data_IF_523567796844
#
_entry.id   IF_523567796844
#
_cell.length_a   1.000
_cell.length_b   1.000
_cell.length_c   1.000
_cell.angle_alpha   90.00
_cell.angle_beta   90.00
_cell.angle_gamma   90.00
#
_symmetry.space_group_name_H-M   'P 1'
#
loop_
_entity.id
_entity.type
_entity.pdbx_description
1 polymer ?
#
# COMPACT_ATOMS: atom_id res chain seq x y z
N UNK A 1 -41.16 -6.03 68.78
CA UNK A 1 -42.04 -5.60 67.51
C UNK A 1 -43.32 -6.40 67.54
N UNK A 2 -44.17 -6.00 67.63
CA UNK A 2 -45.53 -6.52 67.60
C UNK A 2 -45.82 -7.18 66.05
N UNK A 3 -46.47 -8.33 66.14
CA UNK A 3 -46.09 -9.42 64.18
C UNK A 3 -46.71 -8.27 63.72
N UNK A 4 -48.30 -7.96 64.14
CA UNK A 4 -49.01 -7.31 63.83
C UNK A 4 -48.62 -5.78 62.83
N UNK A 5 -47.84 -5.08 63.55
CA UNK A 5 -47.00 -4.10 62.85
C UNK A 5 -46.26 -4.25 61.69
N UNK A 6 -45.97 -5.62 61.57
CA UNK A 6 -45.08 -5.91 60.46
C UNK A 6 -45.58 -6.57 59.75
N UNK A 7 -47.06 -7.29 59.18
CA UNK A 7 -47.74 -7.36 58.74
C UNK A 7 -48.78 -6.15 57.51
N UNK A 8 -48.83 -5.03 58.63
CA UNK A 8 -49.28 -4.01 58.07
C UNK A 8 -48.18 -3.06 57.06
N UNK A 9 -47.07 -3.25 57.83
CA UNK A 9 -46.04 -3.39 56.55
C UNK A 9 -45.75 -3.69 55.43
N UNK A 10 -45.80 -5.01 55.42
CA UNK A 10 -45.77 -5.81 54.27
C UNK A 10 -46.92 -5.31 53.55
N UNK A 11 -48.18 -5.48 53.94
CA UNK A 11 -49.27 -5.37 53.48
C UNK A 11 -49.36 -3.64 52.57
N UNK A 12 -48.82 -2.69 52.80
CA UNK A 12 -49.07 -1.37 52.42
C UNK A 12 -47.39 -1.37 51.70
N UNK A 13 -45.84 -2.46 51.65
CA UNK A 13 -45.44 -2.44 50.60
C UNK A 13 -45.52 -3.31 49.37
N UNK A 14 -46.59 -3.95 49.99
CA UNK A 14 -47.19 -4.86 48.44
C UNK A 14 -47.94 -4.18 47.47
N UNK A 15 -49.09 -2.79 48.49
CA UNK A 15 -50.06 -2.38 47.34
C UNK A 15 -49.28 -1.49 46.90
N UNK A 16 -47.98 -0.52 47.99
CA UNK A 16 -47.38 0.32 47.15
C UNK A 16 -46.43 -0.04 45.48
N UNK A 17 -46.33 -1.41 45.44
CA UNK A 17 -45.65 -2.15 44.28
C UNK A 17 -46.79 -2.48 43.22
N UNK A 18 -47.70 -2.58 43.54
CA UNK A 18 -48.46 -2.85 42.49
C UNK A 18 -49.35 -1.64 41.72
N UNK A 19 -49.05 -0.09 42.41
CA UNK A 19 -49.41 0.86 41.94
C UNK A 19 -48.63 1.73 40.66
N UNK A 20 -47.38 0.64 40.64
CA UNK A 20 -46.40 0.59 38.99
C UNK A 20 -46.47 -0.25 37.93
N UNK A 21 -47.76 -0.49 38.06
CA UNK A 21 -47.92 -1.69 36.86
C UNK A 21 -49.43 -1.12 36.00
N UNK A 22 -50.02 -0.41 36.70
CA UNK A 22 -51.09 0.25 35.65
C UNK A 22 -49.91 1.60 34.80
N UNK A 23 -49.39 1.01 33.67
CA UNK A 23 -49.36 1.91 32.67
C UNK A 23 -49.99 1.66 31.97
N UNK A 24 -51.25 2.36 31.68
CA UNK A 24 -52.00 2.75 30.19
C UNK A 24 -51.79 3.12 29.24
N UNK A 25 -51.00 2.18 28.53
CA UNK A 25 -49.99 2.25 27.47
C UNK A 25 -51.18 2.70 26.15
N UNK A 26 -51.68 3.63 26.70
CA UNK A 26 -51.98 4.84 26.06
C UNK A 26 -51.02 5.51 24.78
N UNK A 27 -49.80 5.13 25.01
CA UNK A 27 -49.25 5.95 23.85
C UNK A 27 -48.89 5.00 22.47
N UNK A 28 -49.83 5.91 21.77
CA UNK A 28 -50.17 6.24 20.32
C UNK A 28 -48.86 6.67 19.74
N UNK A 29 -47.64 5.46 19.88
CA UNK A 29 -46.51 5.78 18.51
C UNK A 29 -46.45 5.72 17.64
N UNK A 30 -46.58 7.33 17.21
CA UNK A 30 -46.27 7.57 15.67
C UNK A 30 -45.11 6.31 15.04
N UNK A 31 -45.17 5.60 13.77
CA UNK A 31 -44.47 4.43 13.56
C UNK A 31 -43.32 5.19 13.12
N UNK A 32 -42.30 5.27 13.26
CA UNK A 32 -40.68 5.82 12.76
C UNK A 32 -40.38 5.73 12.01
N UNK A 33 -40.11 6.81 10.62
CA UNK A 33 -40.04 6.73 9.59
C UNK A 33 -38.80 6.06 9.32
N UNK A 34 -38.15 5.02 9.76
CA UNK A 34 -37.03 4.34 9.53
C UNK A 34 -36.59 3.84 7.83
N UNK A 35 -34.76 4.07 8.03
CA UNK A 35 -34.35 3.46 6.25
C UNK A 35 -34.99 1.71 6.28
N UNK A 36 -34.51 1.94 5.22
CA UNK A 36 -35.06 0.10 4.09
C UNK A 36 -33.41 -0.30 4.32
N UNK A 37 -33.43 -1.56 4.56
CA UNK A 37 -31.94 -2.13 4.33
C UNK A 37 -31.29 -2.34 6.00
N UNK A 38 -31.90 -2.29 6.78
CA UNK A 38 -31.50 -2.62 8.15
C UNK A 38 -29.45 -1.93 8.37
N UNK A 39 -28.70 -2.64 8.20
CA UNK A 39 -27.26 -2.22 8.31
C UNK A 39 -26.73 -1.52 7.43
N UNK A 40 -27.07 -1.82 6.23
CA UNK A 40 -26.41 -0.87 5.10
C UNK A 40 -27.53 0.25 4.38
N UNK A 41 -28.66 0.39 5.79
CA UNK A 41 -29.68 1.43 5.11
C UNK A 41 -29.24 2.20 4.31
N UNK A 42 -27.44 2.90 4.52
CA UNK A 42 -27.35 3.97 2.99
C UNK A 42 -26.39 3.20 2.53
N UNK A 43 -26.78 3.14 1.26
CA UNK A 43 -25.94 2.49 0.58
C UNK A 43 -25.26 3.98 -0.49
N UNK A 44 -24.39 3.58 -1.26
CA UNK A 44 -23.77 4.67 -2.39
C UNK A 44 -22.13 5.04 -1.87
N UNK A 45 -22.27 4.42 -0.70
CA UNK A 45 -20.25 4.69 -0.45
C UNK A 45 -20.17 3.21 -0.33
N UNK A 46 -19.03 3.71 -0.26
CA UNK A 46 -17.75 2.08 0.09
C UNK A 46 -17.25 2.67 1.61
N UNK A 47 -16.69 1.68 2.25
CA UNK A 47 -16.58 1.64 3.53
C UNK A 47 -14.96 2.33 3.82
N UNK A 48 -14.05 2.35 2.82
CA UNK A 48 -12.99 3.07 2.31
C UNK A 48 -12.47 3.69 0.74
N UNK A 49 -12.02 4.69 0.73
CA UNK A 49 -11.27 4.95 -1.00
C UNK A 49 -10.13 5.05 -0.57
N UNK A 50 -9.68 5.89 -1.83
CA UNK A 50 -8.05 6.04 -2.01
C UNK A 50 -8.00 6.96 -3.01
N UNK A 51 -7.40 8.06 -2.76
CA UNK A 51 -7.46 9.39 -3.31
C UNK A 51 -6.04 10.11 -3.15
N UNK A 52 -5.60 10.67 -4.51
CA UNK A 52 -4.16 11.30 -4.43
C UNK A 52 -4.54 12.40 -4.09
N UNK A 53 -3.29 13.35 -3.27
CA UNK A 53 -3.29 14.79 -3.13
C UNK A 53 -3.80 15.58 -4.48
N UNK A 54 -5.06 16.42 -3.88
CA UNK A 54 -5.71 17.20 -4.76
C UNK A 54 -6.79 16.81 -5.86
N UNK A 55 -6.87 15.62 -5.80
CA UNK A 55 -7.59 14.62 -6.00
C UNK A 55 -8.97 14.90 -5.79
N UNK A 56 -10.17 15.35 -6.37
CA UNK A 56 -11.58 15.34 -6.11
C UNK A 56 -12.51 13.61 -6.02
N UNK A 57 -13.05 13.54 -5.00
CA UNK A 57 -14.04 12.29 -4.33
C UNK A 57 -15.28 13.14 -4.29
N UNK A 58 -16.36 12.72 -5.27
CA UNK A 58 -17.48 13.22 -4.58
C UNK A 58 -17.88 11.68 -4.62
N UNK A 59 -19.11 12.09 -3.04
CA UNK A 59 -19.78 11.05 -2.87
C UNK A 59 -21.21 11.12 -2.86
N UNK A 60 -22.07 10.18 -3.48
CA UNK A 60 -23.38 10.23 -3.43
C UNK A 60 -24.25 9.00 -2.78
N UNK A 61 -24.42 9.70 -1.28
CA UNK A 61 -25.17 8.47 -0.46
C UNK A 61 -26.42 8.30 -1.40
N UNK A 62 -26.80 7.05 -1.13
CA UNK A 62 -28.13 6.66 -1.24
C UNK A 62 -29.37 5.73 -0.31
N UNK A 63 -30.28 6.21 -0.34
CA UNK A 63 -31.03 5.64 1.10
C UNK A 63 -32.43 5.78 0.64
N UNK A 64 -33.50 5.14 1.71
CA UNK A 64 -35.12 5.07 1.20
C UNK A 64 -35.82 4.92 2.04
N UNK A 65 -36.54 5.58 2.35
CA UNK A 65 -37.36 5.53 4.06
C UNK A 65 -38.59 4.42 3.83
N UNK A 66 -38.90 3.63 5.29
CA UNK A 66 -39.74 2.53 4.94
C UNK A 66 -41.58 3.36 4.59
N UNK A 67 -41.43 4.79 5.10
CA UNK A 67 -43.34 5.15 5.22
C UNK A 67 -42.95 5.87 4.54
N UNK A 68 -42.16 7.18 4.13
CA UNK A 68 -41.80 8.43 3.30
C UNK A 68 -40.93 8.10 1.70
N UNK A 69 -41.14 6.86 1.24
CA UNK A 69 -40.20 6.37 0.31
C UNK A 69 -40.09 7.51 -1.22
N UNK A 70 -41.01 7.94 -1.48
CA UNK A 70 -41.63 8.38 -2.77
C UNK A 70 -40.34 10.07 -2.69
N UNK A 71 -41.09 11.10 -1.75
CA UNK A 71 -40.64 12.21 -1.68
C UNK A 71 -40.46 12.68 -0.34
N UNK A 72 -39.44 12.05 0.40
CA UNK A 72 -39.03 12.30 1.88
C UNK A 72 -38.45 13.69 2.26
N UNK A 73 -39.06 13.98 3.37
CA UNK A 73 -38.90 15.46 4.00
C UNK A 73 -37.92 15.26 4.98
N UNK A 74 -36.51 15.79 4.62
CA UNK A 74 -35.45 15.50 4.82
C UNK A 74 -34.27 16.43 4.71
N UNK A 75 -33.29 16.66 5.80
CA UNK A 75 -31.95 17.55 5.73
C UNK A 75 -30.73 16.38 5.42
N UNK A 76 -29.93 17.32 5.26
CA UNK A 76 -28.22 16.25 5.32
C UNK A 76 -27.44 17.27 5.92
N UNK A 77 -26.38 16.43 6.65
CA UNK A 77 -25.67 16.95 7.81
C UNK A 77 -24.11 16.03 6.93
N UNK A 78 -23.00 17.16 6.72
CA UNK A 78 -21.59 16.09 6.17
C UNK A 78 -20.74 16.47 7.51
N UNK A 79 -19.71 15.80 7.75
CA UNK A 79 -18.90 15.70 8.87
C UNK A 79 -17.68 15.25 8.72
N UNK A 80 -16.36 16.07 8.82
CA UNK A 80 -14.55 15.91 8.38
C UNK A 80 -14.44 15.46 9.81
N UNK A 81 -13.78 14.31 9.70
CA UNK A 81 -13.07 13.93 11.26
C UNK A 81 -13.97 14.30 12.41
N UNK A 82 -15.27 14.20 12.47
CA UNK A 82 -15.90 14.55 13.33
C UNK A 82 -16.88 15.78 13.84
N UNK A 83 -16.01 16.64 12.46
CA UNK A 83 -16.29 18.35 12.51
C UNK A 83 -17.68 18.64 11.69
N UNK A 84 -18.45 18.80 11.70
CA UNK A 84 -19.97 19.58 11.01
C UNK A 84 -19.12 20.41 10.15
N UNK A 85 -19.35 20.21 9.06
CA UNK A 85 -19.31 21.16 7.47
C UNK A 85 -20.90 22.01 7.42
N UNK A 86 -20.63 22.87 7.85
CA UNK A 86 -21.95 23.78 7.87
C UNK A 86 -22.31 24.38 6.86
N UNK A 87 -21.08 24.53 5.65
CA UNK A 87 -21.48 24.97 4.33
C UNK A 87 -22.14 24.11 3.08
N UNK A 88 -22.40 22.30 3.89
CA UNK A 88 -22.10 21.25 3.38
C UNK A 88 -23.44 20.76 3.87
N UNK A 89 -24.71 21.29 2.76
CA UNK A 89 -26.02 20.98 3.33
C UNK A 89 -26.60 19.96 1.69
N UNK A 90 -25.97 19.22 1.18
CA UNK A 90 -26.64 18.72 -0.37
C UNK A 90 -26.40 17.67 -0.17
N UNK A 91 -27.19 16.51 -0.90
CA UNK A 91 -27.52 15.43 -0.90
C UNK A 91 -25.90 14.40 -1.18
N UNK A 92 -25.03 15.33 -1.95
CA UNK A 92 -24.22 15.26 -2.10
C UNK A 92 -22.50 15.74 -1.56
N UNK A 93 -21.69 15.14 -1.61
CA UNK A 93 -20.53 16.51 -0.95
C UNK A 93 -19.35 15.74 -2.15
N UNK A 94 -18.18 16.75 -2.07
CA UNK A 94 -17.28 16.76 -3.09
C UNK A 94 -15.76 16.98 -2.08
N UNK A 95 -15.41 15.73 -1.96
CA UNK A 95 -14.33 15.91 -0.62
C UNK A 95 -12.82 16.15 -1.63
N UNK A 96 -11.60 16.78 -1.46
CA UNK A 96 -10.01 16.93 -1.77
C UNK A 96 -9.83 17.62 -0.68
N UNK A 97 -8.19 17.15 -0.65
CA UNK A 97 -7.22 17.21 0.34
C UNK A 97 -6.07 18.12 -0.31
N UNK A 98 -4.99 18.96 0.24
CA UNK A 98 -3.70 19.19 -0.20
C UNK A 98 -2.36 18.63 0.65
N UNK A 99 -3.37 17.79 1.66
CA UNK A 99 -2.34 17.11 2.39
C UNK A 99 -2.37 15.77 2.11
N UNK A 100 -1.57 14.83 1.90
CA UNK A 100 -1.37 13.30 2.65
C UNK A 100 -1.71 13.07 3.71
N UNK A 101 -2.38 12.09 4.08
CA UNK A 101 -3.16 11.22 5.35
C UNK A 101 -4.69 10.46 5.32
N UNK A 102 -4.99 10.53 6.08
CA UNK A 102 -6.33 10.14 6.56
C UNK A 102 -7.40 10.82 6.89
N UNK A 103 -8.85 10.84 6.52
CA UNK A 103 -9.94 11.90 6.82
C UNK A 103 -10.93 10.65 6.75
N UNK A 104 -11.99 11.28 8.38
CA UNK A 104 -13.06 10.08 8.58
C UNK A 104 -14.39 11.00 7.91
N UNK A 105 -14.85 10.53 7.08
CA UNK A 105 -16.21 11.64 6.33
C UNK A 105 -17.37 10.88 7.14
N UNK A 106 -18.04 11.68 7.28
CA UNK A 106 -19.59 10.93 7.68
C UNK A 106 -20.84 12.00 7.01
N UNK A 107 -21.75 10.92 6.28
CA UNK A 107 -22.75 11.56 6.02
C UNK A 107 -24.41 10.93 7.16
N UNK A 108 -24.90 11.99 6.85
CA UNK A 108 -25.98 11.61 7.70
C UNK A 108 -26.98 12.20 7.37
N UNK A 109 -28.52 11.55 7.17
CA UNK A 109 -29.42 12.23 7.05
C UNK A 109 -30.90 12.29 7.81
N UNK A 110 -31.39 13.25 8.06
CA UNK A 110 -32.27 14.12 9.31
C UNK A 110 -33.60 13.65 8.49
N UNK A 111 -34.80 12.76 8.88
CA UNK A 111 -36.32 12.77 8.55
C UNK A 111 -36.75 14.11 9.63
N UNK A 112 -37.40 15.20 9.18
CA UNK A 112 -37.50 16.55 9.26
C UNK A 112 -38.67 16.30 10.53
N UNK A 113 -39.39 15.54 10.56
CA UNK A 113 -40.75 15.00 11.07
C UNK A 113 -40.74 14.70 12.09
N UNK A 114 -39.58 13.73 12.12
CA UNK A 114 -39.22 12.92 13.70
C UNK A 114 -38.27 13.36 14.24
N UNK A 115 -37.17 14.37 13.70
CA UNK A 115 -36.01 14.42 14.32
C UNK A 115 -35.00 13.36 14.48
N UNK A 116 -34.96 12.14 13.71
CA UNK A 116 -34.52 10.96 13.74
C UNK A 116 -32.79 11.53 12.70
N UNK A 117 -32.00 11.01 13.37
CA UNK A 117 -30.53 10.84 12.40
C UNK A 117 -30.24 9.89 12.23
N UNK A 118 -29.88 9.37 10.69
CA UNK A 118 -29.26 8.31 10.27
C UNK A 118 -28.35 8.55 9.79
N UNK A 119 -27.04 7.82 9.79
CA UNK A 119 -25.65 8.28 9.40
C UNK A 119 -24.58 6.96 8.98
N UNK A 120 -23.61 7.34 8.34
CA UNK A 120 -22.78 6.29 7.41
C UNK A 120 -21.68 7.26 7.48
N UNK A 121 -20.40 6.41 7.84
CA UNK A 121 -19.14 6.73 8.33
C UNK A 121 -18.37 6.28 6.81
N UNK A 122 -17.12 6.89 6.13
CA UNK A 122 -16.21 6.24 5.34
C UNK A 122 -14.75 6.98 5.78
N UNK A 123 -13.50 6.01 5.34
CA UNK A 123 -12.75 6.74 5.36
C UNK A 123 -12.08 6.77 4.46
N UNK A 124 -11.41 7.89 3.93
CA UNK A 124 -10.60 8.45 2.75
C UNK A 124 -9.03 8.49 2.82
N UNK A 125 -8.21 7.77 2.35
CA UNK A 125 -6.37 7.44 2.52
C UNK A 125 -6.38 8.54 1.68
N UNK A 126 -5.94 9.60 1.57
CA UNK A 126 -5.27 10.61 0.85
C UNK A 126 -4.10 10.13 0.85
N UNK A 127 -3.10 9.85 -0.50
CA UNK A 127 -1.84 9.45 -0.74
C UNK A 127 -1.04 10.87 -1.72
N UNK A 128 0.16 10.76 -1.76
CA UNK A 128 0.69 11.76 -2.22
C UNK A 128 0.76 11.12 -3.70
N UNK A 129 1.29 12.01 -4.67
CA UNK A 129 0.78 12.15 -6.08
C UNK A 129 1.40 11.16 -6.70
N UNK A 130 2.65 10.69 -6.34
CA UNK A 130 3.57 9.99 -6.93
C UNK A 130 3.38 8.24 -6.46
N UNK A 131 2.89 8.19 -5.32
CA UNK A 131 2.68 6.77 -4.69
C UNK A 131 2.46 5.51 -5.47
N UNK A 132 1.48 6.01 -6.51
CA UNK A 132 0.20 5.01 -7.76
C UNK A 132 0.62 5.83 -9.26
N UNK A 133 0.94 5.15 -10.08
CA UNK A 133 1.16 5.27 -11.22
C UNK A 133 1.99 4.60 -12.09
N UNK A 134 2.74 5.49 -13.09
CA UNK A 134 3.77 4.95 -14.48
C UNK A 134 4.59 5.95 -14.36
N UNK A 135 5.86 5.98 -13.85
CA UNK A 135 6.70 6.50 -14.28
C UNK A 135 7.49 6.53 -15.45
N UNK A 136 7.73 7.33 -16.32
CA UNK A 136 8.69 7.34 -17.90
C UNK A 136 9.19 7.68 -17.64
N UNK A 137 10.57 6.97 -18.15
CA UNK A 137 11.85 8.09 -18.22
C UNK A 137 12.04 7.81 -19.47
N UNK A 138 12.09 8.97 -20.27
CA UNK A 138 12.13 9.26 -21.62
C UNK A 138 13.66 10.05 -21.79
N UNK A 139 14.28 10.02 -23.00
CA UNK A 139 15.42 10.30 -23.68
C UNK A 139 14.53 12.06 -24.55
N UNK A 140 15.22 13.45 -23.94
CA UNK A 140 15.46 14.39 -24.74
C UNK A 140 16.26 14.37 -25.59
N UNK A 141 15.63 15.37 -26.99
CA UNK A 141 16.84 15.53 -28.04
C UNK A 141 18.39 16.02 -27.96
N UNK A 142 18.35 16.78 -26.81
CA UNK A 142 20.25 16.48 -25.95
C UNK A 142 20.63 15.54 -25.47
N UNK A 143 19.67 14.25 -25.17
CA UNK A 143 20.30 13.42 -24.46
C UNK A 143 19.75 13.51 -22.63
N UNK A 144 19.32 14.70 -22.44
CA UNK A 144 18.98 15.01 -21.29
C UNK A 144 17.88 13.59 -20.89
N UNK A 145 17.79 13.25 -19.95
CA UNK A 145 16.96 12.36 -18.67
C UNK A 145 15.52 13.00 -18.65
N UNK A 146 14.43 13.04 -19.01
CA UNK A 146 13.28 12.98 -18.83
C UNK A 146 11.99 12.00 -17.60
N UNK A 147 11.81 12.34 -16.52
CA UNK A 147 11.16 12.12 -15.93
C UNK A 147 9.69 12.43 -15.75
N UNK A 148 8.81 11.70 -16.35
CA UNK A 148 7.88 11.71 -16.47
C UNK A 148 6.45 10.72 -15.79
N UNK A 149 5.40 11.25 -15.40
CA UNK A 149 4.25 10.37 -14.33
C UNK A 149 3.29 10.28 -14.66
N UNK A 150 2.39 9.58 -14.92
CA UNK A 150 1.29 9.30 -14.97
C UNK A 150 0.84 8.48 -14.21
N UNK A 151 -0.42 9.88 -13.46
CA UNK A 151 -1.52 9.31 -12.17
C UNK A 151 -2.95 8.52 -12.68
N UNK A 152 -3.16 7.44 -12.16
CA UNK A 152 -4.31 6.71 -12.23
C UNK A 152 -5.28 7.76 -10.86
N UNK A 153 -6.61 8.22 -11.85
CA UNK A 153 -7.57 8.42 -10.75
C UNK A 153 -9.05 7.12 -10.87
N UNK A 154 -9.35 7.12 -9.33
CA UNK A 154 -10.51 5.98 -9.25
C UNK A 154 -11.65 6.22 -9.48
N UNK A 155 -12.16 5.85 -10.42
CA UNK A 155 -13.67 5.84 -10.50
C UNK A 155 -14.57 4.50 -9.56
N UNK A 156 -15.21 5.19 -8.79
CA UNK A 156 -16.21 4.17 -8.05
C UNK A 156 -17.24 4.48 -8.69
N UNK A 157 -18.08 2.76 -9.23
CA UNK A 157 -19.55 3.12 -9.19
C UNK A 157 -20.24 1.91 -8.93
N UNK A 158 -21.66 1.83 -8.82
CA UNK A 158 -22.29 0.90 -8.20
C UNK A 158 -22.72 0.19 -9.32
N UNK A 159 -22.86 -1.01 -8.86
CA UNK A 159 -24.01 -2.43 -9.51
C UNK A 159 -24.48 -3.15 -9.00
N UNK A 160 -25.93 -3.60 -9.36
CA UNK A 160 -26.95 -4.28 -8.08
C UNK A 160 -26.16 -6.01 -8.93
N UNK A 161 -25.83 -6.92 -7.81
CA UNK A 161 -25.84 -8.54 -8.40
C UNK A 161 -26.55 -8.71 -7.30
N UNK A 162 -27.19 -9.91 -7.55
CA UNK A 162 -28.44 -10.26 -7.03
C UNK A 162 -29.33 -9.73 -6.23
N UNK A 163 -29.53 -8.84 -6.52
CA UNK A 163 -30.71 -7.41 -5.31
C UNK A 163 -29.49 -7.01 -4.16
N UNK A 164 -28.35 -6.96 -4.29
CA UNK A 164 -27.20 -6.15 -3.80
C UNK A 164 -26.22 -4.99 -4.31
N UNK A 165 -26.47 -3.82 -4.22
CA UNK A 165 -25.31 -2.78 -4.15
C UNK A 165 -24.24 -3.19 -4.41
N UNK A 166 -23.45 -3.51 -5.49
CA UNK A 166 -21.56 -3.35 -5.17
C UNK A 166 -21.22 -2.41 -5.63
N UNK A 167 -20.03 -1.84 -5.07
CA UNK A 167 -18.83 -0.64 -5.55
C UNK A 167 -18.12 -1.66 -6.43
N UNK A 168 -17.64 -1.02 -7.40
CA UNK A 168 -16.74 -1.09 -8.55
C UNK A 168 -15.79 -0.23 -8.79
N UNK A 169 -14.46 -0.03 -8.91
CA UNK A 169 -13.82 0.51 -9.11
C UNK A 169 -13.08 0.21 -10.61
N UNK A 170 -12.62 1.82 -11.48
CA UNK A 170 -12.17 1.57 -12.56
C UNK A 170 -10.93 2.70 -12.80
N UNK A 171 -10.01 2.42 -13.17
CA UNK A 171 -9.16 3.76 -12.99
C UNK A 171 -9.02 4.01 -14.29
N UNK A 172 -8.24 5.40 -14.09
CA UNK A 172 -8.54 6.55 -15.58
C UNK A 172 -7.19 6.84 -15.44
N UNK A 173 -6.56 7.39 -16.89
CA UNK A 173 -5.59 7.24 -17.02
C UNK A 173 -5.44 8.68 -17.31
N UNK A 174 -6.01 10.04 -16.75
CA UNK A 174 -6.17 11.32 -17.74
C UNK A 174 -5.18 12.37 -17.31
N UNK A 175 -4.30 12.42 -16.17
CA UNK A 175 -3.71 13.55 -15.10
C UNK A 175 -2.08 12.87 -15.42
N UNK A 176 -1.29 13.67 -16.48
CA UNK A 176 -0.19 13.42 -16.97
C UNK A 176 0.93 14.66 -15.84
N UNK A 177 2.00 14.70 -15.29
CA UNK A 177 3.05 15.22 -14.86
C UNK A 177 4.34 15.20 -15.76
N UNK A 178 4.57 16.38 -15.93
CA UNK A 178 5.84 15.97 -17.44
C UNK A 178 7.03 16.84 -16.37
N UNK A 179 8.05 16.03 -16.76
CA UNK A 179 9.65 16.47 -16.18
C UNK A 179 9.53 16.63 -14.60
N UNK A 180 8.99 15.84 -13.95
CA UNK A 180 8.69 15.96 -12.47
C UNK A 180 10.22 16.34 -11.37
N UNK A 181 11.09 15.78 -12.56
CA UNK A 181 12.25 15.69 -11.72
C UNK A 181 13.58 16.48 -12.23
N UNK A 182 13.14 17.84 -12.49
CA UNK A 182 14.58 18.78 -13.60
C UNK A 182 15.58 18.09 -13.14
N UNK A 183 16.71 18.84 -13.96
CA UNK A 183 17.79 18.18 -14.22
C UNK A 183 18.20 17.02 -13.55
N UNK A 184 17.55 16.14 -13.68
CA UNK A 184 17.77 14.65 -13.45
C UNK A 184 18.92 14.05 -13.38
N UNK A 185 19.87 14.19 -15.21
CA UNK A 185 20.51 13.71 -15.91
C UNK A 185 20.61 13.50 -16.95
N UNK A 186 21.93 12.84 -17.96
CA UNK A 186 21.83 12.31 -19.16
C UNK A 186 21.51 11.30 -19.16
N UNK A 187 21.72 10.65 -20.41
CA UNK A 187 22.28 9.49 -21.19
C UNK A 187 21.30 8.29 -20.15
N UNK A 188 19.50 8.49 -20.51
CA UNK A 188 18.63 7.68 -19.62
C UNK A 188 18.64 6.32 -20.31
N UNK A 189 19.05 5.01 -19.35
CA UNK A 189 19.14 3.96 -19.60
C UNK A 189 17.69 2.52 -19.11
N UNK A 190 17.08 3.27 -17.72
CA UNK A 190 16.21 2.57 -17.01
C UNK A 190 15.68 3.37 -15.82
N UNK A 191 14.62 2.94 -15.48
CA UNK A 191 13.78 2.05 -13.81
C UNK A 191 13.99 1.57 -13.41
N UNK A 192 14.56 1.33 -11.73
CA UNK A 192 14.31 0.56 -11.45
C UNK A 192 13.72 0.45 -9.20
N UNK A 193 12.91 -0.09 -9.22
CA UNK A 193 12.20 0.06 -7.82
C UNK A 193 13.67 -0.15 -6.69
N UNK A 194 13.52 0.57 -5.47
CA UNK A 194 14.39 0.07 -4.47
C UNK A 194 13.47 -0.13 -2.92
N UNK A 195 13.39 -1.21 -3.06
CA UNK A 195 12.08 -1.85 -2.09
C UNK A 195 12.02 -1.51 -1.12
N UNK A 196 10.89 -0.40 -0.33
CA UNK A 196 10.61 -0.58 1.27
C UNK A 196 9.93 -1.96 1.77
N UNK A 197 9.97 -1.50 3.13
CA UNK A 197 9.27 -2.76 4.16
C UNK A 197 7.94 -2.12 4.68
N UNK A 198 7.01 -1.96 3.49
CA UNK A 198 5.58 -0.98 3.89
C UNK A 198 4.91 -2.00 5.36
N UNK A 199 5.24 -3.23 5.25
CA UNK A 199 4.48 -3.95 6.13
C UNK A 199 4.67 -3.71 7.56
N UNK A 200 5.93 -3.65 7.56
CA UNK A 200 6.61 -3.87 8.81
C UNK A 200 6.19 -2.24 9.79
N UNK A 201 6.64 -1.20 8.74
CA UNK A 201 6.55 0.05 9.10
C UNK A 201 5.05 0.77 9.23
N UNK A 202 4.04 0.44 8.97
CA UNK A 202 2.59 0.36 8.58
C UNK A 202 2.50 0.45 9.82
N UNK A 203 2.57 -0.83 10.27
CA UNK A 203 2.40 -1.74 11.86
C UNK A 203 2.73 -0.55 13.17
N UNK A 204 3.50 0.11 12.36
CA UNK A 204 4.10 1.31 13.60
C UNK A 204 3.92 2.79 13.36
N UNK A 205 2.72 2.67 12.86
CA UNK A 205 2.41 3.93 11.79
C UNK A 205 3.25 4.70 11.08
N UNK A 206 4.35 4.61 10.44
CA UNK A 206 4.93 4.92 9.25
C UNK A 206 5.08 4.79 7.97
N UNK A 207 4.72 5.54 7.42
CA UNK A 207 4.40 5.26 6.03
C UNK A 207 5.97 5.14 4.97
N UNK A 208 6.40 3.86 4.53
CA UNK A 208 7.39 4.31 3.76
C UNK A 208 7.49 3.01 2.72
N UNK A 209 7.64 4.04 1.43
CA UNK A 209 7.33 3.51 0.14
C UNK A 209 8.81 3.43 -0.38
N UNK A 210 8.76 2.36 -1.64
CA UNK A 210 9.69 2.04 -2.23
C UNK A 210 10.06 3.71 -2.86
N UNK A 211 11.32 3.58 -2.85
CA UNK A 211 12.23 4.65 -4.01
C UNK A 211 12.23 4.31 -5.30
N UNK A 212 12.74 5.16 -6.08
CA UNK A 212 12.94 5.19 -7.91
C UNK A 212 14.34 5.05 -7.74
N UNK A 213 15.17 3.83 -8.17
CA UNK A 213 16.57 4.11 -8.69
C UNK A 213 16.19 4.55 -10.43
N UNK A 214 17.06 5.60 -11.00
CA UNK A 214 16.95 5.95 -12.38
C UNK A 214 18.77 5.66 -12.70
N UNK A 215 18.33 4.92 -13.91
CA UNK A 215 19.94 4.42 -14.48
C UNK A 215 19.85 5.56 -15.47
N UNK A 216 20.99 6.19 -15.67
CA UNK A 216 21.87 6.88 -16.60
C UNK A 216 23.40 7.37 -16.42
N UNK A 217 23.56 8.36 -16.94
CA UNK A 217 24.97 8.34 -16.97
C UNK A 217 25.49 8.43 -15.16
N UNK A 218 24.78 9.36 -14.27
CA UNK A 218 25.26 9.40 -13.12
C UNK A 218 23.98 8.83 -12.10
N UNK A 219 23.82 7.16 -12.35
CA UNK A 219 22.70 6.91 -11.27
C UNK A 219 22.35 7.98 -9.84
N UNK A 220 20.58 7.93 -10.26
CA UNK A 220 20.29 8.78 -9.34
C UNK A 220 18.97 7.88 -8.27
N UNK A 221 19.05 8.48 -7.14
CA UNK A 221 18.14 8.01 -6.36
C UNK A 221 16.55 9.20 -6.29
N UNK A 222 15.80 8.33 -5.84
CA UNK A 222 14.33 9.76 -5.71
C UNK A 222 13.51 9.03 -5.29
N UNK A 223 13.20 9.78 -3.85
CA UNK A 223 12.18 9.95 -3.15
C UNK A 223 10.51 9.24 -3.78
N UNK A 224 10.30 8.21 -3.30
CA UNK A 224 9.37 7.50 -4.16
C UNK A 224 7.59 8.22 -3.95
N UNK A 225 8.07 9.05 -3.01
CA UNK A 225 6.67 10.02 -2.84
C UNK A 225 6.64 11.52 -3.36
N UNK A 226 7.61 12.15 -3.50
CA UNK A 226 8.08 13.22 -4.56
C UNK A 226 8.57 13.19 -5.20
N UNK A 227 9.29 12.28 -5.82
CA UNK A 227 10.46 12.10 -6.80
C UNK A 227 11.75 12.97 -6.90
N UNK A 228 11.87 13.78 -5.85
CA UNK A 228 12.82 14.47 -5.35
C UNK A 228 13.79 13.90 -5.45
N UNK A 229 15.25 14.34 -5.67
CA UNK A 229 16.69 13.32 -6.30
C UNK A 229 16.84 13.59 -4.43
N UNK A 230 17.66 12.55 -3.85
CA UNK A 230 18.29 12.62 -2.79
C UNK A 230 19.31 11.99 -3.17
N UNK A 231 20.19 11.34 -4.19
CA UNK A 231 21.72 11.33 -3.79
C UNK A 231 21.81 10.52 -4.88
N UNK A 232 22.90 10.71 -5.22
CA UNK A 232 23.59 10.01 -6.65
C UNK A 232 24.24 8.27 -6.09
N UNK A 233 23.89 6.99 -6.78
CA UNK A 233 24.02 5.86 -6.04
C UNK A 233 25.96 5.84 -5.35
N UNK A 234 26.28 6.34 -6.37
CA UNK A 234 27.81 6.05 -5.99
C UNK A 234 28.23 7.18 -4.70
N UNK A 235 27.41 8.07 -3.84
CA UNK A 235 27.69 8.46 -2.40
C UNK A 235 27.27 7.40 -1.50
N UNK A 236 26.98 6.61 -1.82
CA UNK A 236 26.83 5.54 -0.83
C UNK A 236 28.07 4.73 -1.17
N UNK A 237 29.29 4.55 -1.52
CA UNK A 237 30.31 3.97 -1.60
C UNK A 237 31.01 4.97 -0.11
N UNK A 238 30.97 5.78 0.59
CA UNK A 238 31.38 6.69 1.91
C UNK A 238 32.92 7.11 1.24
N UNK A 239 32.92 7.59 0.24
CA UNK A 239 34.14 8.08 -0.60
C UNK A 239 34.95 6.71 -0.70
N UNK A 240 34.76 5.71 -0.82
CA UNK A 240 35.66 4.09 -1.01
C UNK A 240 35.24 3.36 -2.53
N UNK A 241 34.86 4.68 -3.66
CA UNK A 241 34.41 4.12 -4.37
C UNK A 241 35.41 3.13 -5.41
N UNK A 242 35.08 1.80 -5.82
CA UNK A 242 36.51 1.64 -6.95
C UNK A 242 37.11 2.20 -7.80
N UNK A 243 37.82 2.01 -8.32
CA UNK A 243 38.72 3.20 -9.43
C UNK A 243 37.85 2.71 -10.97
N UNK A 244 37.57 3.60 -11.80
CA UNK A 244 36.99 3.57 -12.72
C UNK A 244 35.28 2.37 -12.88
N UNK A 245 34.29 2.59 -11.48
CA UNK A 245 33.16 2.05 -10.83
C UNK A 245 32.30 2.61 -12.01
N UNK A 246 31.58 1.57 -12.68
CA UNK A 246 30.92 2.16 -13.89
C UNK A 246 29.56 1.20 -13.76
N UNK A 247 28.11 1.16 -12.97
CA UNK A 247 27.17 0.16 -12.90
C UNK A 247 26.84 0.10 -13.80
N UNK A 248 26.05 -0.81 -14.11
CA UNK A 248 25.73 -1.93 -15.56
C UNK A 248 24.22 -2.50 -15.50
N UNK A 249 24.16 -2.54 -14.19
CA UNK A 249 23.02 -3.30 -13.68
C UNK A 249 22.86 -3.28 -11.92
N UNK A 250 21.19 -3.58 -11.49
CA UNK A 250 21.35 -3.14 -10.24
C UNK A 250 20.09 -4.30 -9.50
N UNK A 251 20.44 -5.09 -8.41
CA UNK A 251 18.98 -5.54 -8.31
C UNK A 251 19.05 -5.19 -6.32
N UNK A 252 17.44 -4.60 -5.75
CA UNK A 252 17.42 -3.89 -4.99
C UNK A 252 16.02 -4.53 -4.22
N UNK A 253 16.50 -4.99 -3.00
CA UNK A 253 15.67 -5.37 -1.84
C UNK A 253 14.80 -4.78 -0.62
N UNK A 254 14.10 -5.17 0.19
CA UNK A 254 14.15 -4.65 1.42
C UNK A 254 15.85 -4.54 2.52
N UNK A 255 16.24 -5.52 2.00
CA UNK A 255 17.05 -5.58 3.14
C UNK A 255 18.54 -5.48 2.66
N UNK A 256 18.69 -5.05 0.91
CA UNK A 256 20.02 -4.71 0.36
C UNK A 256 19.93 -4.41 -1.28
N UNK A 257 21.14 -4.02 -1.70
CA UNK A 257 21.35 -3.28 -3.10
C UNK A 257 22.46 -4.06 -3.65
N UNK A 258 22.39 -4.25 -4.64
CA UNK A 258 23.68 -4.96 -5.00
C UNK A 258 23.84 -4.06 -6.81
N UNK A 259 25.02 -4.16 -6.85
CA UNK A 259 24.97 -2.88 -7.97
C UNK A 259 26.19 -4.29 -8.91
N UNK A 260 26.04 -4.23 -10.05
CA UNK A 260 27.40 -4.90 -11.03
C UNK A 260 27.53 -3.93 -11.39
N UNK A 261 28.93 -3.92 -11.80
CA UNK A 261 29.88 -3.01 -12.47
C UNK A 261 30.57 -3.77 -14.26
N UNK A 262 30.70 -2.70 -15.17
CA UNK A 262 31.52 -2.76 -16.24
C UNK A 262 32.22 -4.25 -16.31
N UNK A 263 32.99 -4.43 -15.08
CA UNK A 263 34.11 -5.23 -14.89
C UNK A 263 33.72 -6.39 -14.37
N UNK A 264 32.21 -6.98 -14.71
CA UNK A 264 31.20 -8.07 -14.08
C UNK A 264 31.52 -8.44 -12.65
N UNK A 265 32.05 -7.78 -11.55
CA UNK A 265 31.85 -7.92 -10.02
C UNK A 265 30.66 -7.06 -9.83
N UNK A 266 29.90 -7.61 -8.43
CA UNK A 266 29.07 -7.23 -8.04
C UNK A 266 29.97 -6.88 -6.32
N UNK A 267 28.90 -6.00 -6.02
CA UNK A 267 29.41 -4.73 -4.64
C UNK A 267 27.43 -4.66 -3.98
N UNK A 268 27.93 -4.98 -2.74
CA UNK A 268 27.04 -5.08 -1.81
C UNK A 268 26.64 -3.79 -0.88
N UNK A 269 25.64 -3.22 -0.91
CA UNK A 269 25.15 -2.33 0.32
C UNK A 269 23.93 -3.52 1.09
N UNK A 270 24.33 -3.86 2.38
CA UNK A 270 23.88 -4.38 3.59
C UNK A 270 22.48 -3.34 3.70
N UNK A 271 21.61 -3.25 3.53
CA UNK A 271 20.68 -1.85 4.57
C UNK A 271 20.18 -2.60 5.58
N UNK A 272 20.85 -1.54 6.93
CA UNK A 272 20.94 -1.87 8.27
C UNK A 272 19.45 -1.74 8.79
N UNK A 273 18.47 -0.84 8.41
CA UNK A 273 17.62 -0.55 8.18
C UNK A 273 16.78 -0.34 7.07
N UNK A 274 15.65 -1.35 7.12
CA UNK A 274 14.87 -1.37 5.88
C UNK A 274 13.80 -0.60 5.87
N UNK A 275 13.70 0.43 6.77
CA UNK A 275 12.82 1.95 6.79
C UNK A 275 13.64 2.79 6.00
N UNK A 276 15.03 2.58 5.57
CA UNK A 276 15.86 3.81 5.87
C UNK A 276 16.61 2.91 4.53
N UNK A 277 15.94 3.78 3.35
CA UNK A 277 17.02 3.16 2.24
C UNK A 277 18.68 3.32 2.07
N UNK A 278 19.25 4.26 2.80
CA UNK A 278 20.48 5.30 2.85
C UNK A 278 21.30 4.93 3.90
N UNK A 279 20.29 3.96 4.52
CA UNK A 279 21.17 3.50 6.22
C UNK A 279 22.61 2.53 6.10
N UNK A 280 22.95 1.97 4.98
CA UNK A 280 23.87 1.09 5.09
C UNK A 280 25.10 1.97 3.79
N UNK A 281 25.92 1.38 3.16
CA UNK A 281 27.09 1.45 2.42
C UNK A 281 27.34 0.45 1.45
N UNK A 282 27.69 0.53 0.05
CA UNK A 282 28.52 -0.26 -0.84
C UNK A 282 29.80 -0.78 -0.25
N UNK A 283 30.09 -2.02 -0.17
CA UNK A 283 31.51 -2.60 0.13
C UNK A 283 32.25 -1.95 -1.09
N UNK A 284 33.75 -1.41 -0.72
CA UNK A 284 34.72 -1.05 -2.26
C UNK A 284 35.65 -2.67 -2.42
N UNK A 285 35.08 -3.94 -1.84
CA UNK A 285 35.44 -5.30 -2.37
C UNK A 285 34.62 -5.86 -2.71
N UNK A 286 34.77 -6.58 -3.99
CA UNK A 286 33.80 -7.02 -4.51
C UNK A 286 33.12 -8.35 -3.95
N UNK A 287 31.73 -9.00 -4.03
CA UNK A 287 31.53 -9.86 -3.46
C UNK A 287 31.93 -10.91 -4.02
N UNK A 288 32.20 -12.01 -3.06
CA UNK A 288 33.03 -13.39 -3.23
C UNK A 288 34.09 -12.92 -3.71
N UNK A 289 35.17 -12.12 -3.11
CA UNK A 289 36.54 -12.02 -3.43
C UNK A 289 36.93 -11.72 -5.03
N UNK A 290 35.83 -11.09 -5.41
CA UNK A 290 36.00 -10.43 -7.15
C UNK A 290 35.29 -11.85 -7.97
N UNK A 291 34.56 -12.54 -7.55
CA UNK A 291 33.74 -13.94 -8.29
C UNK A 291 32.73 -12.94 -9.38
N UNK A 292 33.27 -13.05 -10.86
CA UNK A 292 32.37 -12.40 -11.96
C UNK A 292 31.15 -12.93 -11.93
N UNK A 293 30.18 -12.14 -12.47
CA UNK A 293 28.92 -12.51 -12.97
C UNK A 293 28.42 -11.39 -14.18
N UNK A 294 28.10 -12.29 -15.01
CA UNK A 294 27.69 -11.83 -16.35
C UNK A 294 26.42 -11.41 -16.15
N UNK A 295 25.49 -11.62 -15.50
CA UNK A 295 24.60 -10.87 -15.23
C UNK A 295 23.92 -10.97 -13.96
N UNK A 296 23.08 -9.70 -13.26
CA UNK A 296 22.21 -9.60 -12.25
C UNK A 296 20.89 -9.50 -12.69
N UNK A 297 19.85 -9.87 -11.77
CA UNK A 297 18.56 -9.56 -12.75
C UNK A 297 17.58 -9.28 -11.21
N UNK A 298 16.77 -8.85 -11.22
CA UNK A 298 15.95 -7.90 -9.99
C UNK A 298 15.35 -9.19 -9.74
N UNK A 299 15.02 -9.16 -7.90
CA UNK A 299 14.77 -9.73 -7.01
C UNK A 299 12.78 -9.84 -7.17
N UNK A 300 12.23 -11.05 -7.04
CA UNK A 300 10.71 -10.87 -7.14
C UNK A 300 10.15 -10.61 -6.07
N UNK A 301 8.70 -9.29 -6.10
CA UNK A 301 7.70 -9.15 -5.50
C UNK A 301 6.66 -9.33 -5.61
N UNK A 302 5.79 -10.38 -4.70
CA UNK A 302 4.62 -10.44 -4.96
C UNK A 302 3.81 -9.99 -3.98
N UNK A 303 3.18 -9.23 -3.94
CA UNK A 303 2.27 -9.11 -2.92
C UNK A 303 2.69 -8.23 -2.09
N UNK A 304 3.64 -7.73 -1.98
CA UNK A 304 4.55 -6.50 -1.01
C UNK A 304 5.25 -7.99 -0.07
N UNK A 305 5.32 -9.32 -0.45
CA UNK A 305 6.25 -10.06 -0.03
C UNK A 305 7.30 -10.01 -1.01
N UNK A 306 8.69 -10.01 -1.10
CA UNK A 306 9.66 -10.44 -1.65
C UNK A 306 10.68 -11.65 -1.76
N UNK A 307 11.42 -12.26 -2.19
CA UNK A 307 12.33 -13.19 -2.69
C UNK A 307 13.76 -12.74 -2.06
N UNK A 308 14.01 -13.24 -0.79
CA UNK A 308 15.71 -13.01 -0.21
C UNK A 308 16.46 -13.31 -1.16
N UNK A 309 16.49 -14.00 -2.42
CA UNK A 309 17.62 -14.69 -2.92
C UNK A 309 17.08 -14.24 -4.70
N UNK A 310 18.10 -12.90 -4.90
CA UNK A 310 18.39 -12.38 -6.18
C UNK A 310 19.00 -13.54 -7.07
N UNK A 311 18.77 -13.66 -8.90
CA UNK A 311 19.07 -14.67 -9.36
C UNK A 311 20.40 -13.76 -9.53
N UNK A 312 21.55 -14.64 -10.00
CA UNK A 312 22.42 -14.18 -11.05
C UNK A 312 23.33 -15.02 -12.08
N UNK A 313 24.00 -14.83 -13.32
CA UNK A 313 24.88 -15.24 -13.73
C UNK A 313 26.17 -15.42 -13.72
N UNK A 314 26.52 -16.33 -13.72
CA UNK A 314 28.56 -16.39 -13.57
C UNK A 314 28.63 -16.52 -14.84
N UNK A 315 30.07 -15.74 -14.82
CA UNK A 315 30.71 -15.90 -15.99
C UNK A 315 30.75 -17.00 -16.95
N UNK A 316 30.42 -18.61 -16.25
CA UNK A 316 30.53 -19.96 -17.28
C UNK A 316 28.70 -19.90 -17.13
N UNK A 317 27.96 -19.22 -17.25
CA UNK A 317 26.91 -19.01 -17.26
C UNK A 317 25.93 -20.20 -16.30
N UNK A 318 26.64 -20.21 -15.13
CA UNK A 318 25.87 -21.14 -13.71
C UNK A 318 24.70 -20.29 -13.12
N UNK A 319 23.39 -20.48 -13.25
CA UNK A 319 22.29 -19.83 -12.76
C UNK A 319 23.09 -19.80 -10.95
N UNK A 320 22.96 -18.85 -10.33
CA UNK A 320 22.87 -18.93 -9.02
C UNK A 320 21.78 -17.97 -8.25
N UNK A 321 21.68 -18.08 -7.24
CA UNK A 321 21.07 -17.49 -5.89
C UNK A 321 21.89 -16.46 -5.32
N UNK A 322 21.94 -14.87 -4.90
CA UNK A 322 22.36 -14.46 -3.61
C UNK A 322 21.86 -14.02 -2.72
N UNK A 323 21.60 -14.41 -1.58
CA UNK A 323 20.66 -14.24 -0.75
C UNK A 323 21.56 -12.52 -0.31
N UNK A 324 19.91 -12.03 0.38
CA UNK A 324 20.18 -10.88 0.88
C UNK A 324 20.56 -10.01 2.31
N UNK A 325 19.97 -11.55 2.82
CA UNK A 325 20.27 -11.51 4.39
C UNK A 325 18.78 -10.97 4.79
N UNK A 326 17.68 -11.28 4.17
CA UNK A 326 16.34 -11.03 3.96
C UNK A 326 15.71 -11.11 5.52
N UNK A 327 15.30 -9.97 6.47
CA UNK A 327 13.98 -10.00 7.25
C UNK A 327 12.84 -10.99 6.62
N UNK A 328 13.14 -11.91 7.15
CA UNK A 328 11.65 -12.95 7.13
C UNK A 328 10.40 -12.03 7.60
N UNK A 329 9.32 -11.53 6.79
CA UNK A 329 8.51 -11.26 7.79
C UNK A 329 7.17 -12.32 8.80
N UNK A 330 7.99 -13.66 9.16
CA UNK A 330 7.42 -14.21 10.18
C UNK A 330 8.20 -13.56 11.54
N UNK A 331 9.91 -13.38 11.54
CA UNK A 331 9.93 -12.87 12.53
C UNK A 331 9.43 -11.05 12.82
N UNK A 332 8.69 -10.93 13.54
CA UNK A 332 8.15 -9.97 14.29
C UNK A 332 9.56 -9.36 15.12
N UNK A 333 10.56 -9.83 15.39
CA UNK A 333 11.37 -9.88 16.46
C UNK A 333 12.39 -9.27 15.51
N UNK A 334 12.61 -7.78 15.47
CA UNK A 334 13.50 -6.43 14.82
C UNK A 334 14.70 -6.70 15.16
N UNK A 335 15.54 -8.08 15.87
CA UNK A 335 16.84 -8.49 16.23
C UNK A 335 16.92 -8.74 14.49
N UNK A 336 17.86 -7.84 13.86
CA UNK A 336 18.46 -8.96 12.70
C UNK A 336 19.31 -9.90 13.64
N UNK A 337 19.20 -10.59 13.99
CA UNK A 337 20.38 -11.80 14.29
C UNK A 337 21.48 -11.70 13.83
N UNK A 338 22.81 -11.25 14.91
CA UNK A 338 23.99 -11.54 14.56
C UNK A 338 24.29 -12.69 13.17
N UNK A 339 23.57 -13.61 13.31
CA UNK A 339 23.28 -14.29 11.93
C UNK A 339 23.14 -14.02 10.61
N UNK A 340 22.15 -13.07 10.71
CA UNK A 340 21.41 -12.65 9.13
C UNK A 340 22.49 -11.55 8.50
N UNK A 341 23.17 -11.09 9.34
CA UNK A 341 24.12 -9.92 8.62
C UNK A 341 25.42 -11.22 8.10
N UNK A 342 25.85 -12.27 8.63
CA UNK A 342 26.98 -13.03 8.28
C UNK A 342 26.52 -13.84 7.33
N UNK A 343 25.15 -14.11 6.64
CA UNK A 343 24.78 -14.32 5.46
C UNK A 343 24.67 -13.85 4.15
N UNK A 344 24.25 -12.46 4.26
CA UNK A 344 24.48 -11.61 3.51
C UNK A 344 25.54 -11.34 2.32
N UNK A 345 25.04 -12.15 0.96
CA UNK A 345 25.60 -12.16 -0.03
C UNK A 345 26.34 -13.26 -0.53
N UNK A 346 25.98 -14.25 0.53
CA UNK A 346 26.38 -15.81 -0.09
C UNK A 346 25.72 -16.09 -1.14
N UNK A 347 26.50 -16.52 -2.07
CA UNK A 347 26.11 -17.21 -3.43
C UNK A 347 25.67 -18.42 -3.32
N UNK A 348 25.04 -18.92 -3.86
CA UNK A 348 24.37 -20.47 -4.07
C UNK A 348 23.89 -21.14 -5.32
N UNK A 349 24.83 -22.49 -5.19
CA UNK A 349 24.27 -22.78 -6.72
C UNK A 349 22.80 -23.23 -6.83
N UNK A 350 21.62 -22.77 -7.78
CA UNK A 350 20.56 -23.46 -7.89
C UNK A 350 20.66 -24.71 -8.59
N UNK A 351 20.57 -25.74 -7.40
CA UNK A 351 21.03 -26.73 -8.07
C UNK A 351 19.67 -28.22 -7.56
N UNK A 352 18.59 -27.56 -7.39
CA UNK A 352 17.47 -28.42 -7.05
C UNK A 352 16.52 -27.59 -7.20
N UNK A 353 15.49 -27.89 -8.50
CA UNK A 353 14.11 -27.86 -8.46
C UNK A 353 13.40 -29.17 -9.38
N UNK A 354 13.75 -29.97 -8.41
CA UNK A 354 12.42 -31.05 -8.80
C UNK A 354 12.73 -32.13 -9.57
N UNK A 355 14.14 -32.38 -9.97
CA UNK A 355 15.19 -33.36 -10.96
C UNK A 355 15.17 -32.50 -12.14
N UNK A 356 15.35 -30.99 -12.28
CA UNK A 356 16.13 -30.45 -13.73
C UNK A 356 17.10 -29.79 -13.38
N UNK A 357 18.02 -30.51 -13.90
CA UNK A 357 19.32 -30.40 -13.95
C UNK A 357 19.52 -29.18 -14.60
N UNK A 358 18.91 -28.62 -15.73
CA UNK A 358 19.12 -28.34 -16.86
C UNK A 358 19.29 -26.53 -15.99
N UNK A 359 19.18 -26.06 -15.03
CA UNK A 359 19.35 -24.26 -14.62
C UNK A 359 20.82 -24.59 -14.18
N UNK A 360 21.56 -25.35 -13.53
CA UNK A 360 22.76 -25.11 -13.36
C UNK A 360 23.69 -24.67 -14.33
N UNK A 361 23.86 -24.99 -16.00
CA UNK A 361 24.97 -24.27 -16.61
C UNK A 361 23.69 -24.13 -17.86
N UNK A 362 23.34 -22.82 -18.16
CA UNK A 362 22.70 -22.21 -19.21
C UNK A 362 23.54 -22.54 -20.97
N UNK A 363 22.74 -23.33 -21.71
CA UNK A 363 23.67 -23.43 -23.26
C UNK A 363 23.59 -22.64 -24.00
N UNK A 364 22.48 -21.90 -23.75
CA UNK A 364 22.28 -20.53 -24.65
C UNK A 364 22.22 -18.92 -23.40
N UNK A 365 22.50 -17.77 -24.33
CA UNK A 365 22.86 -16.73 -23.53
C UNK A 365 21.67 -16.21 -23.17
N UNK A 366 21.12 -16.20 -21.75
CA UNK A 366 20.28 -15.33 -21.48
C UNK A 366 20.10 -13.84 -21.39
N UNK A 367 18.98 -13.45 -21.92
CA UNK A 367 19.18 -11.70 -22.50
C UNK A 367 18.25 -11.16 -21.29
N UNK A 368 17.54 -11.95 -20.68
CA UNK A 368 17.01 -11.29 -19.41
C UNK A 368 16.02 -12.62 -18.40
N UNK A 369 15.57 -12.23 -17.29
CA UNK A 369 14.88 -12.84 -16.87
C UNK A 369 13.87 -11.95 -15.80
N UNK A 370 12.42 -12.40 -16.00
CA UNK A 370 11.65 -11.72 -15.59
C UNK A 370 10.67 -12.61 -14.23
N UNK A 371 10.71 -11.73 -12.78
CA UNK A 371 9.74 -12.82 -11.90
C UNK A 371 8.54 -12.70 -12.32
N UNK A 372 8.13 -13.87 -11.84
CA UNK A 372 6.42 -14.41 -12.35
C UNK A 372 6.00 -15.16 -11.20
N UNK A 373 5.10 -15.09 -11.35
CA UNK A 373 4.58 -15.50 -10.04
C UNK A 373 2.99 -16.38 -10.32
N UNK A 374 3.06 -18.09 -9.62
CA UNK A 374 2.13 -18.53 -10.17
C UNK A 374 0.44 -18.37 -9.08
N UNK A 375 -0.36 -18.61 -10.10
CA UNK A 375 -1.64 -18.16 -10.24
C UNK A 375 -2.37 -18.40 -8.55
N UNK A 376 -2.49 -17.84 -7.80
CA UNK A 376 -2.64 -18.69 -6.11
C UNK A 376 -4.56 -19.33 -6.06
N UNK A 377 -4.48 -20.11 -5.22
CA UNK A 377 -5.30 -21.08 -5.46
C UNK A 377 -6.40 -20.24 -4.65
N UNK A 378 -6.16 -19.43 -3.61
CA UNK A 378 -6.86 -18.36 -2.64
C UNK A 378 -6.19 -17.24 -2.68
N UNK A 379 -7.06 -15.94 -2.32
CA UNK A 379 -6.47 -14.62 -2.06
C UNK A 379 -5.48 -14.76 -0.56
N UNK A 380 -5.82 -15.76 0.41
CA UNK A 380 -5.54 -15.53 1.73
C UNK A 380 -4.54 -16.77 1.60
N UNK A 381 -3.89 -17.45 0.99
CA UNK A 381 -2.94 -18.58 0.78
C UNK A 381 -1.17 -18.14 0.07
N UNK A 382 -0.87 -17.13 0.89
CA UNK A 382 0.92 -16.95 0.56
C UNK A 382 1.51 -17.91 0.07
N UNK A 383 1.47 -19.23 1.10
CA UNK A 383 2.08 -20.31 0.82
C UNK A 383 2.36 -20.87 -0.25
N UNK A 384 0.89 -21.08 -1.13
CA UNK A 384 0.72 -21.37 -2.42
C UNK A 384 1.42 -20.59 -3.63
N UNK A 385 1.70 -19.30 -3.05
CA UNK A 385 2.84 -18.50 -3.86
C UNK A 385 3.87 -19.11 -4.48
N UNK A 386 4.10 -20.40 -5.71
CA UNK A 386 5.27 -20.12 -5.16
C UNK A 386 6.19 -19.54 -6.65
N UNK A 387 7.40 -18.47 -6.21
CA UNK A 387 8.18 -17.80 -7.11
C UNK A 387 8.59 -18.51 -8.28
N UNK A 388 8.27 -17.77 -9.58
CA UNK A 388 9.09 -18.85 -10.85
C UNK A 388 9.55 -17.27 -11.82
N UNK A 389 10.60 -17.56 -11.94
CA UNK A 389 11.17 -16.81 -13.06
C UNK A 389 11.40 -17.88 -14.61
N UNK A 390 11.03 -16.79 -15.48
CA UNK A 390 10.49 -17.41 -17.03
C UNK A 390 11.87 -16.55 -17.49
#
# INVERSE_FOLDING_TARGET
MNKSFVYIIIAILCVAMSACLDDDNNYNYDKLNELQGGYQSIGGLKDDYSIAVDEKLTLTPTFKFTIDSIAPDVSYEWYLDGQLLADEQGPSYTFSSSKSGTARITFAVIDNKSGVKFARSTTVKIRTEFQRGWAILSRGNDNRSILNFIIPSTVTYFTTIDGNEEARDSLVYHRVKMDVTPNLGMNPIGLMENLGNMDYYSSLGLEVYDELLVKQDKWAELNGNTLEHELYTFEEFNNDLPDNFSPVEAAMTYSAKLLRNENEHIFLNNKIDAGDFHAGFYTSVPLNNGMKFRRLFQSLKINDLYCSVIPALKEDNTLVGIYDGGITVSDYSTTISENSTKLTGNVYEITEMNDQKHFQKMSQEVVDMIPAASARKNDYDVSAAVPAWV
#
